data_IF_995798984388
#
_entry.id   IF_995798984388
#
_cell.length_a   1.000
_cell.length_b   1.000
_cell.length_c   1.000
_cell.angle_alpha   90.00
_cell.angle_beta   90.00
_cell.angle_gamma   90.00
#
_symmetry.space_group_name_H-M   'P 1'
#
loop_
_entity.id
_entity.type
_entity.pdbx_description
1 polymer ?
#
# COMPACT_ATOMS: atom_id res chain seq x y z
N UNK A 1 -18.88 11.77 9.83
CA UNK A 1 -17.93 11.66 9.34
C UNK A 1 -16.52 10.94 10.48
N UNK A 2 -16.55 10.67 11.75
CA UNK A 2 -15.93 10.08 12.53
C UNK A 2 -15.98 8.56 12.64
N UNK A 3 -16.60 8.15 12.22
CA UNK A 3 -17.21 6.58 11.97
C UNK A 3 -16.87 6.25 10.81
N UNK A 4 -16.36 6.90 10.14
CA UNK A 4 -16.35 6.48 8.22
C UNK A 4 -14.58 6.80 7.92
N UNK A 5 -14.09 7.71 8.86
CA UNK A 5 -12.69 7.61 9.49
C UNK A 5 -12.13 6.77 9.99
N UNK A 6 -12.60 5.91 11.33
CA UNK A 6 -11.99 4.94 11.83
C UNK A 6 -12.57 3.93 11.19
N UNK A 7 -13.29 3.20 10.26
CA UNK A 7 -13.18 2.16 9.60
C UNK A 7 -12.43 2.36 8.80
N UNK A 8 -11.73 3.62 7.72
CA UNK A 8 -10.81 3.69 7.11
C UNK A 8 -9.74 3.19 7.67
N UNK A 9 -9.02 3.88 9.08
CA UNK A 9 -7.91 3.18 9.51
C UNK A 9 -8.30 1.82 9.99
N UNK A 10 -8.96 0.93 10.20
CA UNK A 10 -8.72 -0.38 10.50
C UNK A 10 -8.08 -0.84 9.03
N UNK A 11 -8.99 -0.06 7.67
CA UNK A 11 -8.99 -1.45 6.44
C UNK A 11 -7.20 -0.54 6.21
N UNK A 12 -6.84 0.59 6.82
CA UNK A 12 -5.41 0.66 6.19
C UNK A 12 -4.41 -0.06 6.53
N UNK A 13 -4.60 -0.55 8.11
CA UNK A 13 -3.94 -1.45 8.61
C UNK A 13 -3.79 -2.43 8.42
N UNK A 14 -5.05 -3.35 7.97
CA UNK A 14 -4.52 -4.52 7.63
C UNK A 14 -4.04 -4.69 5.77
N UNK A 15 -3.96 -3.24 5.11
CA UNK A 15 -3.37 -3.61 4.11
C UNK A 15 -1.80 -3.40 4.09
N UNK A 16 -1.38 -3.06 5.34
CA UNK A 16 0.09 -2.77 5.62
C UNK A 16 0.65 -4.60 5.49
N UNK A 17 -0.42 -5.12 6.16
CA UNK A 17 0.44 -6.40 6.11
C UNK A 17 -0.11 -7.29 4.68
N UNK A 18 -0.78 -7.28 4.29
CA UNK A 18 -1.14 -7.96 2.77
C UNK A 18 -0.30 -7.11 1.71
N UNK A 19 -0.39 -5.83 1.74
CA UNK A 19 0.36 -5.19 0.61
C UNK A 19 1.56 -5.80 -0.34
N UNK A 20 2.71 -5.75 0.72
CA UNK A 20 3.75 -5.90 0.40
C UNK A 20 4.05 -7.96 -0.43
N UNK A 21 2.68 -8.60 -0.10
CA UNK A 21 2.37 -9.89 -1.00
C UNK A 21 2.10 -10.00 -2.17
N UNK A 22 0.92 -9.29 -2.05
CA UNK A 22 0.14 -9.04 -3.66
C UNK A 22 0.55 -8.42 -4.61
N UNK A 23 1.47 -7.18 -4.20
CA UNK A 23 2.24 -6.25 -4.69
C UNK A 23 3.76 -7.08 -5.56
N UNK A 24 4.05 -8.07 -4.73
CA UNK A 24 5.56 -8.64 -5.08
C UNK A 24 4.56 -9.81 -6.28
N UNK A 25 3.73 -10.45 -6.00
CA UNK A 25 2.84 -11.56 -6.83
C UNK A 25 2.79 -10.90 -8.21
N UNK A 26 1.77 -9.58 -8.09
CA UNK A 26 2.13 -8.76 -9.15
C UNK A 26 3.22 -8.05 -10.13
N UNK A 27 4.10 -7.62 -9.43
CA UNK A 27 5.81 -7.40 -10.27
C UNK A 27 6.03 -8.45 -10.98
N UNK A 28 5.67 -9.98 -10.39
CA UNK A 28 5.92 -11.11 -11.58
C UNK A 28 4.91 -12.16 -12.03
N UNK A 29 3.56 -11.28 -12.18
CA UNK A 29 2.19 -11.60 -12.58
C UNK A 29 3.01 -11.85 -14.61
N UNK A 30 2.46 -12.95 -15.24
CA UNK A 30 2.71 -13.49 -16.64
C UNK A 30 2.02 -12.41 -17.73
N UNK A 31 1.31 -11.64 -17.03
CA UNK A 31 0.65 -10.36 -18.31
C UNK A 31 2.22 -9.00 -18.07
N UNK A 32 3.03 -9.11 -17.37
CA UNK A 32 3.98 -8.46 -17.30
C UNK A 32 5.11 -8.53 -18.33
N UNK A 33 5.31 -10.32 -18.65
CA UNK A 33 6.49 -10.88 -19.11
C UNK A 33 7.56 -10.47 -19.04
N UNK A 34 7.41 -10.43 -17.75
CA UNK A 34 8.86 -10.63 -16.46
C UNK A 34 9.17 -11.93 -16.50
N UNK A 35 10.57 -12.78 -17.00
CA UNK A 35 10.66 -13.95 -16.01
C UNK A 35 11.46 -14.03 -14.90
N UNK A 36 10.96 -14.70 -14.30
CA UNK A 36 11.14 -14.92 -12.57
C UNK A 36 13.05 -15.16 -13.06
N UNK A 37 13.55 -14.54 -12.69
CA UNK A 37 15.12 -14.49 -12.51
C UNK A 37 15.62 -13.92 -11.30
N UNK A 38 16.91 -14.36 -10.79
CA UNK A 38 17.28 -14.23 -9.49
C UNK A 38 17.75 -12.21 -10.28
N UNK A 39 18.55 -11.83 -10.90
CA UNK A 39 18.69 -10.67 -11.65
C UNK A 39 17.22 -9.45 -10.72
N UNK A 40 16.21 -10.00 -11.72
CA UNK A 40 14.51 -9.35 -11.74
C UNK A 40 14.23 -9.25 -10.34
N UNK A 41 14.23 -10.41 -9.33
CA UNK A 41 13.89 -10.31 -8.09
C UNK A 41 14.89 -9.33 -7.08
N UNK A 42 16.32 -9.53 -7.43
CA UNK A 42 17.10 -8.34 -6.60
C UNK A 42 16.37 -7.06 -7.41
N UNK A 43 16.35 -6.81 -8.47
CA UNK A 43 15.26 -5.23 -9.22
C UNK A 43 14.49 -4.92 -8.78
N UNK A 44 13.19 -5.84 -8.03
CA UNK A 44 12.05 -5.23 -7.73
C UNK A 44 12.15 -5.62 -6.17
N UNK A 45 12.76 -6.28 -5.41
CA UNK A 45 13.12 -5.77 -4.08
C UNK A 45 13.80 -4.77 -3.66
N UNK A 46 14.71 -4.46 -4.75
CA UNK A 46 15.61 -3.32 -4.65
C UNK A 46 14.32 -1.76 -5.24
N UNK A 47 13.55 -1.66 -5.82
CA UNK A 47 12.73 -1.16 -6.28
C UNK A 47 11.95 -0.97 -4.72
N UNK A 48 11.47 -2.03 -4.11
CA UNK A 48 10.68 -1.85 -3.11
C UNK A 48 11.08 -1.07 -1.70
N UNK A 49 12.52 -1.71 -1.47
CA UNK A 49 13.13 -0.66 -0.73
C UNK A 49 13.34 0.69 -0.51
N UNK A 50 13.66 0.80 -1.69
CA UNK A 50 14.06 2.51 -2.21
C UNK A 50 12.91 3.20 -1.98
N UNK A 51 11.67 2.37 -2.64
CA UNK A 51 10.52 2.80 -2.82
C UNK A 51 9.79 3.83 -1.40
N UNK A 52 10.47 2.88 -0.28
CA UNK A 52 9.81 2.53 1.00
C UNK A 52 10.99 3.92 1.58
N UNK A 53 12.25 4.08 1.81
CA UNK A 53 12.76 4.96 1.51
C UNK A 53 12.78 6.56 1.54
N UNK A 54 12.51 6.68 0.59
CA UNK A 54 12.19 7.57 -0.39
C UNK A 54 10.69 8.42 0.25
N UNK A 55 9.85 7.47 -0.31
CA UNK A 55 8.39 8.05 0.19
C UNK A 55 7.84 7.72 1.35
N UNK A 56 8.23 6.81 2.24
CA UNK A 56 8.23 6.91 3.62
C UNK A 56 9.16 7.86 4.49
N UNK A 57 10.30 7.31 4.39
CA UNK A 57 11.23 7.99 5.70
C UNK A 57 11.44 9.62 4.78
N UNK A 58 11.43 9.69 3.92
CA UNK A 58 12.04 11.10 3.21
C UNK A 58 10.78 11.82 2.94
N UNK A 59 9.78 11.40 2.09
CA UNK A 59 8.85 12.70 1.79
C UNK A 59 7.83 12.30 3.14
N UNK A 60 7.09 11.16 3.94
CA UNK A 60 6.39 11.75 4.77
C UNK A 60 6.82 11.69 6.00
N UNK A 61 8.00 10.91 6.41
CA UNK A 61 8.50 11.39 7.87
C UNK A 61 9.61 12.21 8.22
N UNK A 62 10.29 12.62 7.37
CA UNK A 62 11.01 14.17 7.20
C UNK A 62 10.05 15.46 7.13
N UNK A 63 9.13 15.36 6.16
CA UNK A 63 8.68 16.72 5.28
C UNK A 63 7.16 16.76 6.07
N UNK A 64 6.57 15.69 5.61
CA UNK A 64 4.54 15.63 5.59
C UNK A 64 4.61 15.95 7.03
N UNK A 65 5.32 15.02 7.73
CA UNK A 65 4.65 14.69 9.60
C UNK A 65 5.15 16.11 10.31
N UNK A 66 6.17 17.08 9.76
CA UNK A 66 6.04 18.55 10.44
C UNK A 66 5.26 19.53 9.93
N UNK A 67 4.28 19.18 8.73
CA UNK A 67 3.16 20.22 8.69
C UNK A 67 2.56 19.77 9.61
N UNK A 68 2.12 20.15 10.74
CA UNK A 68 0.97 20.26 12.13
C UNK A 68 0.19 21.37 11.80
N UNK A 69 -1.35 21.06 11.75
CA UNK A 69 -2.71 22.29 11.57
C UNK A 69 -3.12 22.04 13.13
N UNK A 70 -2.55 22.29 14.19
CA UNK A 70 -3.63 22.30 15.35
C UNK A 70 -3.92 20.76 15.91
N UNK A 71 -2.71 19.82 15.56
CA UNK A 71 -2.88 18.26 15.77
C UNK A 71 -3.49 17.87 14.42
N UNK A 72 -4.34 18.38 13.44
CA UNK A 72 -4.38 17.54 12.64
C UNK A 72 -3.69 17.48 11.64
N UNK A 73 -3.64 16.10 10.59
CA UNK A 73 -2.82 16.19 9.85
C UNK A 73 -3.75 15.91 7.99
N UNK A 74 -2.57 14.78 7.33
CA UNK A 74 -3.70 14.89 6.08
C UNK A 74 -4.07 15.90 4.74
N UNK A 75 -4.16 15.28 3.47
CA UNK A 75 -4.29 16.04 2.73
C UNK A 75 -4.79 17.45 2.30
N UNK A 76 -6.28 17.69 3.35
CA UNK A 76 -6.68 18.78 3.67
C UNK A 76 -5.95 19.57 4.50
N UNK A 77 -5.74 19.28 5.66
CA UNK A 77 -4.77 20.26 6.52
C UNK A 77 -3.42 20.55 6.20
N UNK A 78 -2.56 19.70 5.22
CA UNK A 78 -1.94 20.35 4.39
C UNK A 78 -2.26 21.67 3.34
N UNK A 79 -3.06 21.00 2.74
CA UNK A 79 -4.09 22.25 1.74
C UNK A 79 -4.55 23.32 2.59
N UNK A 80 -4.83 23.66 4.05
CA UNK A 80 -5.17 24.62 4.63
C UNK A 80 -3.86 25.21 5.02
N UNK A 81 -3.42 24.58 5.48
CA UNK A 81 -1.82 25.43 6.01
C UNK A 81 -1.02 26.12 4.61
N UNK A 82 -1.51 25.23 3.37
CA UNK A 82 -0.42 26.44 2.36
C UNK A 82 -1.73 27.64 1.35
N UNK A 83 -2.79 27.15 1.85
CA UNK A 83 -3.78 28.48 1.66
C UNK A 83 -3.54 29.77 2.47
N UNK A 84 -2.90 29.37 3.74
CA UNK A 84 -2.61 30.43 4.87
C UNK A 84 -1.28 31.38 4.10
N UNK A 85 -0.55 30.74 2.94
CA UNK A 85 0.72 31.59 2.93
C UNK A 85 0.67 32.17 1.24
N UNK A 86 -0.76 31.88 1.16
CA UNK A 86 -1.12 33.04 -0.39
C UNK A 86 -2.42 33.21 -0.35
N UNK A 87 -2.35 34.98 -0.73
CA UNK A 87 -3.24 35.84 -0.91
C UNK A 87 -4.83 35.12 -1.50
N UNK A 88 -5.96 34.85 -0.74
CA UNK A 88 -7.23 34.03 -0.98
C UNK A 88 -7.74 34.73 -2.48
N UNK A 89 -7.36 35.30 -3.13
CA UNK A 89 -7.84 35.66 -4.39
C UNK A 89 -7.28 35.12 -5.43
N UNK A 90 -5.92 34.70 -5.44
CA UNK A 90 -5.10 34.52 -5.86
C UNK A 90 -5.08 33.05 -6.94
N UNK A 91 -4.66 33.22 -8.36
CA UNK A 91 -4.50 31.94 -9.38
C UNK A 91 -3.82 30.70 -8.16
N UNK A 92 -2.65 31.08 -7.40
CA UNK A 92 -2.01 30.37 -6.94
C UNK A 92 -2.93 29.44 -5.86
N UNK A 93 -3.96 30.08 -4.78
CA UNK A 93 -4.54 29.69 -4.35
C UNK A 93 -5.97 28.64 -4.88
N UNK A 94 -5.91 28.73 -6.15
CA UNK A 94 -6.77 28.56 -7.09
C UNK A 94 -6.37 26.93 -7.74
N UNK A 95 -4.77 26.57 -7.75
CA UNK A 95 -4.36 25.35 -7.78
C UNK A 95 -3.85 25.34 -6.56
N UNK A 96 -3.47 25.59 -5.49
CA UNK A 96 -3.69 24.72 -4.37
C UNK A 96 -4.69 24.12 -3.98
N UNK A 97 -5.96 24.65 -4.11
CA UNK A 97 -7.06 23.86 -3.91
C UNK A 97 -7.47 23.00 -5.08
N UNK A 98 -7.28 23.17 -6.10
CA UNK A 98 -7.82 22.07 -6.91
C UNK A 98 -6.61 20.73 -6.83
N UNK A 99 -5.44 21.32 -6.77
CA UNK A 99 -4.48 20.08 -6.16
C UNK A 99 -4.74 19.44 -4.85
N UNK A 100 -5.20 19.68 -4.09
CA UNK A 100 -5.75 18.92 -2.63
C UNK A 100 -7.17 18.63 -3.15
N UNK A 101 -8.16 18.74 -3.61
CA UNK A 101 -9.22 18.56 -4.05
C UNK A 101 -9.15 17.19 -4.86
N UNK A 102 -8.11 17.05 -5.89
CA UNK A 102 -7.70 16.21 -6.75
C UNK A 102 -6.93 14.91 -5.57
N UNK A 103 -5.82 15.22 -4.92
CA UNK A 103 -5.70 14.46 -3.96
C UNK A 103 -6.61 13.46 -2.97
N UNK A 104 -7.40 14.78 -2.45
CA UNK A 104 -8.37 13.79 -1.63
C UNK A 104 -9.37 12.70 -2.39
N UNK A 105 -9.83 13.40 -3.53
CA UNK A 105 -9.96 12.30 -4.74
C UNK A 105 -9.57 11.13 -4.89
N UNK A 106 -8.18 11.29 -4.70
CA UNK A 106 -7.17 10.20 -5.24
C UNK A 106 -7.51 9.14 -4.06
N UNK A 107 -7.79 9.67 -2.90
CA UNK A 107 -7.41 8.79 -1.25
C UNK A 107 -8.48 8.41 -1.55
N UNK A 108 -9.65 8.92 -2.01
CA UNK A 108 -10.92 7.99 -1.58
C UNK A 108 -11.22 7.00 -2.96
N UNK A 109 -10.57 7.06 -3.70
CA UNK A 109 -10.31 6.37 -4.57
C UNK A 109 -9.45 4.84 -4.21
N UNK A 110 -8.53 5.20 -3.48
CA UNK A 110 -7.27 4.16 -2.98
C UNK A 110 -8.11 3.22 -1.33
N UNK A 111 -8.91 4.25 -1.15
CA UNK A 111 -9.69 3.63 0.16
C UNK A 111 -10.88 3.03 -0.46
N UNK A 112 -11.13 2.58 -1.42
CA UNK A 112 -12.47 1.46 -2.30
C UNK A 112 -11.75 0.89 -2.75
N UNK A 113 -10.53 0.46 -3.73
CA UNK A 113 -9.73 -0.37 -4.28
C UNK A 113 -8.83 -0.99 -3.40
N UNK A 114 -7.72 -0.56 -2.00
CA UNK A 114 -7.24 -0.98 -1.47
C UNK A 114 -7.27 -2.54 -0.98
N UNK A 115 -8.78 -2.20 0.23
CA UNK A 115 -9.70 -3.81 0.62
C UNK A 115 -9.88 -4.41 -0.36
N UNK A 116 -10.57 -3.82 -1.51
CA UNK A 116 -10.99 -4.75 -2.34
C UNK A 116 -9.81 -5.43 -3.27
N UNK A 117 -8.29 -5.44 -3.23
CA UNK A 117 -7.45 -6.13 -3.81
C UNK A 117 -6.96 -6.95 -2.44
N UNK A 118 -6.99 -6.76 -1.66
CA UNK A 118 -6.24 -7.24 -0.62
C UNK A 118 -7.19 -8.31 -0.26
N UNK A 119 -8.43 -8.58 0.03
CA UNK A 119 -9.71 -9.52 0.09
C UNK A 119 -9.50 -10.52 -1.03
N UNK A 120 -9.54 -9.93 -2.39
CA UNK A 120 -9.19 -10.69 -3.76
C UNK A 120 -8.23 -11.47 -3.85
N UNK A 121 -6.77 -11.22 -3.65
CA UNK A 121 -5.31 -11.40 -3.11
C UNK A 121 -5.56 -12.83 -2.22
N UNK A 122 -5.66 -12.36 -1.38
CA UNK A 122 -6.51 -13.17 0.08
C UNK A 122 -7.16 -14.32 -0.45
N UNK A 123 -8.33 -14.61 -1.33
CA UNK A 123 -9.12 -15.53 -1.77
C UNK A 123 -8.81 -16.62 -2.90
N UNK A 124 -7.72 -15.52 -3.78
CA UNK A 124 -6.93 -15.82 -4.60
C UNK A 124 -5.66 -16.90 -4.27
N UNK A 125 -5.61 -17.34 -2.90
CA UNK A 125 -4.66 -18.06 -2.57
C UNK A 125 -5.51 -19.71 -2.30
N UNK A 126 -6.77 -19.83 -2.40
CA UNK A 126 -7.50 -21.00 -3.06
C UNK A 126 -7.10 -21.69 -3.65
N UNK A 127 -6.53 -20.88 -5.00
CA UNK A 127 -6.37 -21.36 -5.98
C UNK A 127 -4.99 -22.18 -6.11
N UNK A 128 -3.98 -22.08 -5.49
CA UNK A 128 -2.87 -23.20 -4.75
C UNK A 128 -3.35 -23.71 -4.80
N UNK A 129 -4.72 -24.21 -4.00
CA UNK A 129 -5.38 -25.68 -3.02
C UNK A 129 -5.76 -26.50 -4.23
N UNK A 130 -6.28 -25.78 -4.98
CA UNK A 130 -7.41 -26.54 -5.79
C UNK A 130 -7.57 -25.49 -7.40
N UNK A 131 -7.38 -25.95 -8.11
CA UNK A 131 -7.50 -24.96 -9.43
C UNK A 131 -8.91 -24.68 -9.46
N UNK A 132 -9.73 -26.04 -9.40
CA UNK A 132 -11.33 -25.89 -9.39
C UNK A 132 -12.16 -25.08 -8.82
N UNK A 133 -11.39 -23.96 -7.52
CA UNK A 133 -11.90 -23.33 -6.65
C UNK A 133 -11.65 -21.68 -7.33
N UNK A 134 -10.92 -21.46 -8.61
CA UNK A 134 -11.28 -20.34 -9.25
C UNK A 134 -11.98 -19.73 -9.73
N UNK A 135 -13.31 -20.89 -10.16
CA UNK A 135 -14.83 -20.36 -10.11
C UNK A 135 -15.44 -19.31 -9.09
N UNK A 136 -15.07 -19.58 -7.87
CA UNK A 136 -15.76 -19.33 -6.27
C UNK A 136 -15.05 -17.72 -6.01
N UNK A 137 -13.80 -17.70 -6.10
CA UNK A 137 -12.50 -16.79 -5.48
C UNK A 137 -13.60 -15.26 -6.19
N UNK A 138 -14.28 -14.95 -6.94
CA UNK A 138 -14.99 -13.75 -7.63
C UNK A 138 -16.15 -13.77 -6.17
N UNK A 139 -17.10 -14.45 -6.42
CA UNK A 139 -18.31 -14.75 -5.42
C UNK A 139 -17.75 -14.78 -4.23
N UNK A 140 -16.82 -15.43 -3.46
CA UNK A 140 -16.53 -15.49 -2.00
C UNK A 140 -15.67 -14.38 -1.92
N UNK A 141 -14.94 -13.58 -2.68
CA UNK A 141 -14.50 -12.47 -2.83
C UNK A 141 -15.91 -10.81 -2.33
N UNK A 142 -16.59 -11.21 -2.90
CA UNK A 142 -17.58 -10.10 -3.02
C UNK A 142 -18.70 -10.52 -1.64
N UNK A 143 -18.97 -11.75 -0.98
CA UNK A 143 -19.26 -11.94 -0.18
C UNK A 143 -18.66 -11.44 1.29
N UNK A 144 -17.09 -11.43 1.35
CA UNK A 144 -16.64 -10.87 2.22
C UNK A 144 -16.58 -9.89 2.22
N UNK A 145 -16.37 -8.90 1.06
CA UNK A 145 -16.28 -7.61 1.25
C UNK A 145 -18.11 -6.55 1.31
N UNK A 146 -18.67 -7.46 1.21
CA UNK A 146 -20.44 -7.21 1.41
C UNK A 146 -20.49 -7.19 3.33
N UNK A 147 -20.29 -8.23 3.56
CA UNK A 147 -19.85 -8.84 4.83
C UNK A 147 -19.45 -7.90 5.83
N UNK A 148 -17.90 -7.63 5.26
CA UNK A 148 -17.27 -6.64 5.96
C UNK A 148 -17.74 -5.09 6.10
N UNK A 149 -18.14 -4.68 4.87
CA UNK A 149 -18.59 -3.49 4.87
C UNK A 149 -20.48 -3.07 5.67
N UNK A 150 -20.77 -4.09 5.79
CA UNK A 150 -22.18 -4.27 6.70
C UNK A 150 -21.56 -4.51 8.16
N UNK A 151 -21.18 -4.90 8.52
CA UNK A 151 -20.30 -5.07 10.17
C UNK A 151 -19.42 -4.17 10.76
N UNK A 152 -19.16 -3.12 9.50
CA UNK A 152 -18.37 -1.71 9.87
C UNK A 152 -19.32 -0.42 10.08
N UNK A 153 -20.99 -0.79 10.03
CA UNK A 153 -21.58 -0.06 10.59
C UNK A 153 -22.02 0.23 11.44
N UNK A 154 -21.56 -1.37 12.95
CA UNK A 154 -21.97 -1.71 13.62
C UNK A 154 -21.46 -1.20 15.34
N UNK A 155 -19.74 -0.57 14.59
CA UNK A 155 -19.25 -0.15 15.04
C UNK A 155 -17.55 -0.38 15.11
N UNK A 156 -16.71 0.36 14.85
CA UNK A 156 -15.26 -0.19 14.90
C UNK A 156 -14.79 -0.88 15.93
N UNK A 157 -14.94 -0.80 17.75
CA UNK A 157 -14.69 -1.07 18.63
C UNK A 157 -14.25 -2.52 19.11
N UNK A 158 -15.66 -3.18 18.61
CA UNK A 158 -15.37 -4.66 18.55
C UNK A 158 -14.47 -5.13 17.62
N UNK A 159 -14.41 -4.81 16.76
CA UNK A 159 -13.67 -5.34 15.28
C UNK A 159 -11.94 -4.81 15.91
N UNK A 160 -12.02 -3.67 15.87
CA UNK A 160 -10.41 -3.11 16.51
C UNK A 160 -10.04 -3.86 17.60
N UNK A 161 -10.53 -4.63 18.35
CA UNK A 161 -9.91 -5.09 19.37
C UNK A 161 -9.82 -6.82 19.16
N UNK A 162 -10.63 -7.22 17.95
CA UNK A 162 -10.11 -8.19 18.00
C UNK A 162 -9.03 -8.36 16.53
N UNK A 163 -9.13 -7.16 15.81
CA UNK A 163 -8.04 -7.44 14.55
C UNK A 163 -6.59 -6.84 15.29
N UNK A 164 -6.87 -6.09 16.75
CA UNK A 164 -5.20 -6.19 17.01
C UNK A 164 -4.65 -7.06 17.00
N UNK A 165 -4.34 -8.25 17.98
CA UNK A 165 -3.53 -9.28 17.79
C UNK A 165 -3.59 -10.18 17.00
N UNK A 166 -4.63 -10.42 16.41
CA UNK A 166 -4.63 -11.21 14.61
C UNK A 166 -3.53 -10.50 14.19
N UNK A 167 -3.62 -9.14 13.36
CA UNK A 167 -2.82 -8.66 12.52
C UNK A 167 -1.25 -8.92 13.79
N UNK A 168 -1.25 -8.76 14.76
CA UNK A 168 0.10 -8.75 15.86
C UNK A 168 0.95 -10.15 15.58
N UNK A 169 -0.12 -11.30 15.44
CA UNK A 169 0.65 -13.21 15.33
C UNK A 169 1.03 -12.86 13.58
N UNK A 170 -0.21 -12.22 12.68
CA UNK A 170 0.35 -12.16 11.35
C UNK A 170 1.48 -11.55 10.88
N UNK A 171 1.78 -10.45 11.73
CA UNK A 171 3.61 -9.85 11.64
C UNK A 171 4.48 -10.08 11.96
N UNK A 172 4.49 -11.17 13.30
CA UNK A 172 5.47 -12.17 13.76
C UNK A 172 5.66 -13.28 13.06
N UNK A 173 4.78 -13.97 12.63
CA UNK A 173 4.62 -14.97 11.83
C UNK A 173 5.27 -14.49 10.20
N UNK A 174 5.50 -13.45 9.51
CA UNK A 174 6.21 -13.13 8.18
C UNK A 174 7.00 -12.89 8.76
N UNK A 175 7.53 -11.92 9.88
CA UNK A 175 8.40 -11.78 10.55
C UNK A 175 9.55 -13.17 10.63
N UNK A 176 9.44 -13.95 11.30
CA UNK A 176 9.95 -15.31 11.74
C UNK A 176 10.41 -15.75 10.58
N UNK A 177 9.28 -15.84 9.41
CA UNK A 177 9.35 -16.94 8.18
C UNK A 177 10.58 -16.01 7.06
N UNK A 178 10.52 -14.74 7.06
CA UNK A 178 11.41 -13.41 6.39
C UNK A 178 12.95 -13.87 6.99
N UNK A 179 12.74 -13.86 8.59
CA UNK A 179 14.59 -13.81 9.23
C UNK A 179 14.89 -14.95 8.85
N UNK A 180 13.72 -16.06 8.84
CA UNK A 180 14.52 -17.73 8.69
C UNK A 180 15.22 -17.66 6.92
N UNK A 181 14.17 -17.57 6.40
CA UNK A 181 15.16 -17.21 4.44
C UNK A 181 16.13 -16.26 4.34
N UNK A 182 16.14 -15.15 5.18
CA UNK A 182 17.49 -14.05 4.83
C UNK A 182 18.66 -14.93 5.71
N UNK A 183 18.23 -15.48 6.49
CA UNK A 183 19.17 -16.44 6.94
C UNK A 183 19.89 -17.35 6.36
N UNK A 184 19.41 -18.18 5.54
CA UNK A 184 19.56 -18.94 4.74
C UNK A 184 20.16 -18.73 3.41
N UNK A 185 20.16 -16.91 2.65
CA UNK A 185 19.84 -16.77 1.91
C UNK A 185 20.33 -15.25 1.67
N UNK A 186 21.23 -14.61 2.39
CA UNK A 186 22.00 -13.54 3.01
C UNK A 186 22.38 -12.47 1.15
N UNK A 187 22.72 -13.51 0.43
CA UNK A 187 22.62 -12.79 -0.80
C UNK A 187 21.75 -11.79 -1.18
N UNK A 188 20.04 -11.76 -0.57
CA UNK A 188 19.65 -10.77 -0.55
C UNK A 188 19.80 -9.37 -0.10
N UNK A 189 20.39 -9.12 1.10
CA UNK A 189 20.96 -7.97 1.27
C UNK A 189 21.92 -7.11 -0.02
N UNK A 190 22.33 -7.37 -1.20
CA UNK A 190 22.95 -7.50 -2.27
C UNK A 190 21.61 -6.25 -2.45
N UNK A 191 20.25 -6.40 -2.32
CA UNK A 191 18.98 -6.06 -3.24
C UNK A 191 19.02 -4.55 -1.98
N UNK A 192 19.79 -4.14 -1.43
CA UNK A 192 19.91 -2.53 -0.85
C UNK A 192 20.69 -1.71 -2.05
N UNK A 193 21.40 -2.20 -2.60
CA UNK A 193 22.35 -1.72 -3.71
C UNK A 193 21.03 -0.77 -4.62
N UNK A 194 20.88 0.56 -4.82
CA UNK A 194 20.03 0.97 -5.71
C UNK A 194 20.26 0.92 -7.17
N UNK A 195 21.37 0.67 -7.73
CA UNK A 195 22.03 0.10 -8.81
C UNK A 195 21.18 -1.26 -9.47
N UNK A 196 20.70 -2.05 -8.61
CA UNK A 196 19.53 -3.17 -9.12
C UNK A 196 18.74 -2.38 -9.47
N UNK A 197 17.78 -1.51 -8.98
CA UNK A 197 16.70 -1.00 -9.24
C UNK A 197 16.76 -0.56 -10.75
N UNK A 198 17.73 0.68 -10.93
CA UNK A 198 18.14 1.33 -12.00
C UNK A 198 18.48 0.39 -12.82
N UNK A 199 18.92 -0.54 -12.84
CA UNK A 199 19.50 -1.53 -14.15
C UNK A 199 18.36 -2.55 -14.46
N UNK A 200 17.32 -2.91 -13.33
CA UNK A 200 16.29 -3.24 -13.65
C UNK A 200 15.14 -2.08 -15.09
N UNK A 201 15.03 -1.12 -14.20
CA UNK A 201 14.30 0.29 -15.04
C UNK A 201 14.90 0.13 -16.28
N UNK A 202 16.16 0.23 -16.81
CA UNK A 202 17.31 0.55 -17.84
C UNK A 202 16.84 -0.44 -18.78
N UNK A 203 17.15 -1.83 -18.44
CA UNK A 203 16.47 -3.32 -19.38
C UNK A 203 15.23 -3.73 -19.49
N UNK A 204 14.31 -2.98 -18.92
CA UNK A 204 12.69 -3.76 -18.72
C UNK A 204 11.88 -2.03 -19.47
N UNK A 205 12.88 -1.17 -19.72
CA UNK A 205 11.51 -0.26 -19.98
C UNK A 205 10.22 0.26 -19.92
N UNK A 206 9.88 -0.09 -20.58
CA UNK A 206 7.82 0.06 -20.33
C UNK A 206 7.91 -0.82 -19.58
N UNK A 207 8.30 -2.14 -19.52
CA UNK A 207 8.04 -3.50 -18.22
C UNK A 207 8.04 -3.05 -17.20
N UNK A 208 9.78 -2.36 -17.29
CA UNK A 208 10.18 -1.88 -15.76
C UNK A 208 9.10 -1.02 -15.19
N UNK A 209 8.67 0.25 -16.26
CA UNK A 209 7.76 0.75 -15.20
C UNK A 209 6.19 0.70 -15.02
N UNK A 210 5.74 -0.51 -15.33
CA UNK A 210 4.64 -0.59 -14.90
C UNK A 210 4.70 -2.02 -13.80
N UNK A 211 5.80 -2.31 -13.70
CA UNK A 211 6.17 -3.01 -12.64
C UNK A 211 6.65 -1.92 -11.49
N UNK A 212 7.08 -0.95 -11.95
CA UNK A 212 7.02 0.37 -10.73
C UNK A 212 5.72 0.47 -9.82
N UNK A 213 4.47 0.51 -11.03
CA UNK A 213 3.23 0.78 -10.35
C UNK A 213 3.10 -0.20 -9.21
N UNK A 214 3.26 -1.75 -9.92
CA UNK A 214 3.19 -2.62 -9.01
C UNK A 214 3.35 -2.52 -7.87
N UNK A 215 5.28 -2.05 -7.40
CA UNK A 215 5.73 -1.64 -6.63
C UNK A 215 5.50 -0.89 -5.36
N UNK A 216 4.70 0.35 -6.13
CA UNK A 216 3.78 1.44 -5.20
C UNK A 216 2.92 0.71 -4.43
N UNK A 217 2.19 -0.08 -5.25
CA UNK A 217 0.81 -1.08 -4.22
C UNK A 217 1.64 -1.37 -2.77
N UNK A 218 2.89 -1.54 -2.63
CA UNK A 218 3.91 -2.05 -1.58
C UNK A 218 3.39 -1.00 -0.40
N UNK A 219 3.00 0.11 -1.05
CA UNK A 219 3.20 1.74 -0.12
C UNK A 219 1.75 1.67 1.00
N UNK A 220 1.16 1.25 -0.08
CA UNK A 220 -0.51 1.92 0.83
C UNK A 220 -0.98 1.12 1.66
N UNK A 221 -1.32 2.00 2.82
CA UNK A 221 -1.14 2.11 3.92
C UNK A 221 -0.36 2.90 4.74
N UNK A 222 0.54 3.14 3.92
CA UNK A 222 1.49 4.61 4.34
C UNK A 222 0.94 5.88 4.32
N UNK A 223 -0.60 5.76 4.36
CA UNK A 223 -1.48 6.76 4.62
C UNK A 223 -1.40 7.35 6.00
N UNK A 224 -1.49 6.13 6.50
CA UNK A 224 -2.35 6.27 7.97
C UNK A 224 -0.90 7.29 8.93
N UNK A 225 0.47 7.57 8.23
CA UNK A 225 1.35 8.12 8.97
C UNK A 225 1.04 9.60 8.92
N UNK A 226 0.23 10.11 8.13
CA UNK A 226 -0.36 11.65 8.35
C UNK A 226 -1.69 12.13 8.36
#
# INVERSE_FOLDING_TARGET
ISACLVGSEMCIRDSIGTSPLYALKECFSAEHGIPFSSEAVFGVISMVFWAFMIVVSLKYVMFVMRANNHGEGGILALMALALRTVPSNSKRSLMIIMAGVFGACMFYGDAIITPAISVLSAVEGLEVISPDLTRFVLPITIFILVALFLIQKTGTDVVGKLFGPIMMIWFIVIGLMGVYQVIHNPAIFAAINPLFALQFLINHSLQGFIVLGAVFLVLTGAEALY
#
